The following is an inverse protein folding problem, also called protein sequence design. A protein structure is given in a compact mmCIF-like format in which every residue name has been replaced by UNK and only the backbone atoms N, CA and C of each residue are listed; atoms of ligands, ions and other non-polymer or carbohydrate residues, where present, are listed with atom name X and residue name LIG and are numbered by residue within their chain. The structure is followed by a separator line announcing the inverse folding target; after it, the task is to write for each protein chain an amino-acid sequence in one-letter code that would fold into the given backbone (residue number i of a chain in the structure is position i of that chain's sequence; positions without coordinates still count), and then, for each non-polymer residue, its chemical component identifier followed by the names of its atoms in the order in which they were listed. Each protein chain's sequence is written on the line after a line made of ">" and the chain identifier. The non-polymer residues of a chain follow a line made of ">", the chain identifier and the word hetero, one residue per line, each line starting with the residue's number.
data_IF_539531356108
#
_entry.id   IF_539531356108
#
_cell.length_a   1.000
_cell.length_b   1.000
_cell.length_c   1.000
_cell.angle_alpha   90.00
_cell.angle_beta   90.00
_cell.angle_gamma   90.00
#
_symmetry.space_group_name_H-M   'P 1'
#
loop_
_entity.id
_entity.type
_entity.pdbx_description
1 polymer ?
#
# COMPACT_ATOMS: atom_id res chain seq x y z
N UNK A 1 -20.18 -23.32 -4.08
CA UNK A 1 -19.06 -23.29 -2.70
C UNK A 1 -17.55 -23.78 -3.39
N UNK A 2 -16.59 -22.94 -3.40
CA UNK A 2 -15.63 -23.19 -3.88
C UNK A 2 -14.58 -23.76 -3.01
N UNK A 3 -14.56 -25.36 -3.02
CA UNK A 3 -14.00 -26.20 -2.21
C UNK A 3 -12.78 -26.14 -2.35
N UNK A 4 -11.84 -25.62 -3.57
CA UNK A 4 -10.57 -25.44 -3.89
C UNK A 4 -10.19 -24.38 -2.49
N UNK A 5 -10.73 -23.49 -2.50
CA UNK A 5 -10.56 -22.35 -1.29
C UNK A 5 -10.73 -22.35 0.09
N UNK A 6 -11.60 -23.40 0.00
CA UNK A 6 -12.03 -24.18 2.23
C UNK A 6 -10.75 -24.87 2.22
N UNK A 7 -10.44 -25.83 0.97
CA UNK A 7 -9.20 -26.56 1.65
C UNK A 7 -8.03 -25.81 1.72
N UNK A 8 -7.88 -25.23 0.68
CA UNK A 8 -6.33 -24.04 0.92
C UNK A 8 -6.27 -22.85 2.09
N UNK A 9 -7.72 -22.42 2.70
CA UNK A 9 -8.05 -21.61 3.39
C UNK A 9 -8.00 -22.38 4.47
N UNK A 10 -8.22 -23.43 5.14
CA UNK A 10 -8.11 -24.47 6.30
C UNK A 10 -6.50 -24.75 6.45
N UNK A 11 -5.52 -25.35 5.60
CA UNK A 11 -4.77 -25.31 5.52
C UNK A 11 -3.74 -24.30 6.00
N UNK A 12 -4.39 -22.66 5.48
CA UNK A 12 -3.54 -21.46 5.93
C UNK A 12 -3.72 -20.81 6.98
N UNK A 13 -5.14 -21.16 7.73
CA UNK A 13 -5.31 -20.43 8.98
C UNK A 13 -4.41 -21.06 9.73
N UNK A 14 -4.21 -22.67 10.08
CA UNK A 14 -3.53 -23.64 10.61
C UNK A 14 -2.20 -23.05 10.67
N UNK A 15 -1.80 -23.40 9.46
CA UNK A 15 -0.04 -22.08 9.34
C UNK A 15 0.03 -20.89 10.40
N UNK A 16 -1.32 -20.09 9.67
CA UNK A 16 -1.68 -18.75 10.54
C UNK A 16 -1.42 -18.75 12.07
N UNK A 17 -2.40 -19.60 12.91
CA UNK A 17 -2.02 -19.84 13.97
C UNK A 17 -1.25 -20.65 14.96
N UNK A 18 -0.55 -21.22 13.89
CA UNK A 18 0.67 -21.80 14.12
C UNK A 18 1.91 -20.87 14.81
N UNK A 19 2.00 -19.63 13.78
CA UNK A 19 2.88 -18.58 14.04
C UNK A 19 2.34 -17.60 14.85
N UNK A 20 0.91 -17.00 15.18
CA UNK A 20 0.70 -15.94 16.11
C UNK A 20 1.04 -16.24 17.21
N UNK A 21 1.35 -14.94 17.75
CA UNK A 21 1.44 -14.08 19.53
C UNK A 21 -0.02 -14.76 19.75
N UNK A 22 0.24 -14.51 21.00
CA UNK A 22 -1.35 -15.35 21.97
C UNK A 22 -1.95 -14.01 21.75
N UNK A 23 -1.88 -13.15 21.60
CA UNK A 23 -2.90 -11.95 21.11
C UNK A 23 -3.56 -11.96 19.93
N UNK A 24 -2.85 -12.38 18.80
CA UNK A 24 -2.91 -12.41 17.51
C UNK A 24 -3.83 -13.79 17.33
N UNK A 25 -3.70 -14.96 18.48
CA UNK A 25 -4.12 -16.24 18.44
C UNK A 25 -5.54 -16.24 18.81
N UNK A 26 -5.98 -14.91 19.54
CA UNK A 26 -7.28 -15.26 20.53
C UNK A 26 -8.20 -14.51 19.39
N UNK A 27 -7.56 -13.71 18.42
CA UNK A 27 -8.20 -12.71 17.23
C UNK A 27 -8.30 -13.59 15.82
N UNK A 28 -8.05 -15.21 15.62
CA UNK A 28 -7.90 -15.92 14.78
C UNK A 28 -8.56 -16.96 15.10
N UNK A 29 -9.07 -17.09 16.62
CA UNK A 29 -10.01 -18.29 17.02
C UNK A 29 -11.42 -17.89 17.42
N UNK A 30 -11.69 -15.60 17.33
CA UNK A 30 -13.06 -15.32 17.32
C UNK A 30 -13.69 -15.91 15.95
N UNK A 31 -15.10 -15.11 15.69
CA UNK A 31 -15.50 -15.24 14.28
C UNK A 31 -14.57 -14.61 13.39
N UNK A 32 -14.58 -15.22 12.21
CA UNK A 32 -13.65 -14.59 11.18
C UNK A 32 -14.66 -14.49 9.79
N UNK A 33 -16.11 -14.37 9.93
CA UNK A 33 -17.04 -14.17 8.89
C UNK A 33 -16.90 -13.61 8.03
N UNK A 34 -16.34 -12.07 8.39
CA UNK A 34 -15.98 -10.61 7.93
C UNK A 34 -14.73 -11.21 7.02
N UNK A 35 -13.79 -11.45 7.98
CA UNK A 35 -11.95 -12.04 7.48
C UNK A 35 -12.37 -13.06 5.73
N UNK A 36 -13.19 -13.75 6.26
CA UNK A 36 -13.43 -15.11 5.31
C UNK A 36 -14.36 -14.62 3.91
N UNK A 37 -15.08 -14.03 4.04
CA UNK A 37 -16.03 -13.10 3.02
C UNK A 37 -15.27 -12.55 2.54
N UNK A 38 -13.96 -11.50 2.45
CA UNK A 38 -13.38 -10.80 2.14
C UNK A 38 -12.67 -11.61 1.46
N UNK A 39 -11.79 -12.62 2.32
CA UNK A 39 -10.73 -13.88 1.35
C UNK A 39 -11.36 -13.83 0.15
N UNK A 40 -12.60 -14.98 0.36
CA UNK A 40 -13.56 -15.37 -0.35
C UNK A 40 -13.99 -14.75 -1.73
N UNK A 41 -14.36 -13.54 -1.55
CA UNK A 41 -14.90 -12.65 -2.60
C UNK A 41 -14.09 -11.50 -3.34
N UNK A 42 -12.35 -11.46 -2.51
CA UNK A 42 -11.85 -10.64 -3.11
C UNK A 42 -10.75 -11.26 -3.60
N UNK A 43 -10.10 -11.60 -2.65
CA UNK A 43 -8.32 -12.37 -2.27
C UNK A 43 -8.11 -13.34 -3.20
N UNK A 44 -9.15 -14.07 -2.60
CA UNK A 44 -8.63 -15.33 -3.60
C UNK A 44 -8.69 -15.38 -5.15
N UNK A 45 -10.15 -15.11 -5.71
CA UNK A 45 -10.32 -14.61 -7.06
C UNK A 45 -8.78 -13.44 -8.01
N UNK A 46 -8.76 -12.90 -7.23
CA UNK A 46 -7.15 -12.09 -7.52
C UNK A 46 -6.31 -12.79 -7.73
N UNK A 47 -5.46 -13.44 -6.80
CA UNK A 47 -4.39 -14.30 -5.99
C UNK A 47 -3.87 -15.23 -6.39
N UNK A 48 -5.27 -16.42 -5.97
CA UNK A 48 -5.22 -17.42 -6.40
C UNK A 48 -4.27 -18.32 -5.32
N UNK A 49 -3.71 -17.43 -4.35
CA UNK A 49 -2.78 -18.49 -3.17
C UNK A 49 -3.07 -17.23 -2.35
N UNK A 50 -2.76 -17.64 -1.00
CA UNK A 50 -2.66 -16.90 0.17
C UNK A 50 -0.58 -16.54 0.41
N UNK A 51 -0.26 -16.54 -0.01
CA UNK A 51 1.61 -16.45 -0.06
C UNK A 51 1.41 -15.08 0.13
N UNK A 52 2.16 -14.16 1.02
CA UNK A 52 2.85 -12.67 1.50
C UNK A 52 1.08 -12.24 2.46
N UNK A 53 0.38 -12.84 2.65
CA UNK A 53 -1.08 -12.47 3.08
C UNK A 53 -0.28 -13.34 4.67
N UNK A 54 -1.11 -12.43 5.71
CA UNK A 54 -1.05 -12.64 7.09
C UNK A 54 -2.41 -12.22 7.48
N UNK A 55 -2.96 -12.85 8.00
CA UNK A 55 -4.69 -12.73 8.93
C UNK A 55 -4.36 -12.09 10.27
N UNK A 56 -5.58 -11.24 10.33
CA UNK A 56 -5.37 -10.71 12.10
C UNK A 56 -3.87 -9.76 12.60
N UNK A 57 -3.32 -9.05 11.22
CA UNK A 57 -2.08 -8.56 11.51
C UNK A 57 -2.23 -7.54 12.26
N UNK A 58 -0.67 -8.10 13.54
CA UNK A 58 -0.74 -7.20 15.01
C UNK A 58 0.05 -5.63 14.41
N UNK A 59 -0.61 -4.48 14.36
CA UNK A 59 -0.29 -3.28 14.39
C UNK A 59 -0.15 -2.69 15.66
N UNK A 60 0.91 -1.87 16.13
CA UNK A 60 0.54 -1.17 17.19
C UNK A 60 0.64 0.60 16.73
N UNK A 61 -0.19 1.57 16.84
CA UNK A 61 -0.40 2.73 16.96
C UNK A 61 0.19 3.76 17.62
N UNK A 62 0.37 4.82 16.82
CA UNK A 62 1.23 5.85 18.02
C UNK A 62 1.20 5.44 19.72
N UNK A 63 -0.36 5.90 19.91
CA UNK A 63 -0.67 5.71 21.16
C UNK A 63 -0.37 4.21 22.04
N UNK A 64 0.06 3.58 21.67
CA UNK A 64 0.82 2.22 22.15
C UNK A 64 -0.08 1.72 21.88
N UNK A 65 -1.40 1.81 21.67
CA UNK A 65 -2.63 0.34 20.98
C UNK A 65 -2.79 -0.30 20.18
N UNK A 66 -2.68 -1.73 20.45
CA UNK A 66 -2.48 -2.56 19.97
C UNK A 66 -3.79 -2.82 18.81
N UNK A 67 -3.67 -2.92 16.92
CA UNK A 67 -4.69 -3.20 16.58
C UNK A 67 -4.52 -4.62 16.03
N UNK A 68 -5.60 -4.69 15.52
CA UNK A 68 -5.26 -5.94 14.33
C UNK A 68 -6.05 -5.75 12.70
N UNK A 69 -5.50 -6.40 11.92
CA UNK A 69 -5.65 -5.71 10.33
C UNK A 69 -6.67 -6.91 9.72
N UNK A 70 -7.47 -7.64 9.30
CA UNK A 70 -8.01 -8.84 9.11
C UNK A 70 -6.95 -9.28 8.39
N UNK A 71 -7.11 -8.87 6.89
CA UNK A 71 -6.11 -9.16 5.74
C UNK A 71 -4.70 -8.02 5.43
N UNK A 72 -3.85 -8.41 5.82
CA UNK A 72 -2.67 -7.66 5.28
C UNK A 72 -1.70 -8.25 4.45
N UNK A 73 -1.32 -7.95 3.37
CA UNK A 73 -0.69 -7.85 2.25
C UNK A 73 0.84 -7.71 2.29
N UNK A 74 1.74 -8.23 2.54
CA UNK A 74 3.25 -8.28 3.38
C UNK A 74 3.78 -7.34 2.00
N UNK A 75 3.87 -7.86 0.78
CA UNK A 75 4.85 -7.28 -0.46
C UNK A 75 5.06 -5.85 -0.58
N UNK A 76 3.35 -5.61 -0.72
CA UNK A 76 3.08 -3.96 -1.04
C UNK A 76 2.70 -3.63 0.48
N UNK A 77 2.64 -3.48 1.45
CA UNK A 77 1.82 -3.32 2.73
C UNK A 77 0.33 -2.87 2.72
N UNK A 78 -0.48 -3.84 2.02
CA UNK A 78 -1.74 -3.57 1.99
C UNK A 78 -2.42 -3.50 3.16
N UNK A 79 -3.28 -2.95 3.91
CA UNK A 79 -4.19 -3.57 4.58
C UNK A 79 -5.76 -3.71 4.52
N UNK A 80 -6.23 -5.07 4.17
CA UNK A 80 -7.68 -5.11 3.87
C UNK A 80 -8.66 -5.65 4.94
N UNK A 81 -10.06 -4.47 5.48
CA UNK A 81 -10.59 -4.82 6.33
C UNK A 81 -11.71 -4.75 5.75
N UNK A 82 -12.97 -6.08 6.42
CA UNK A 82 -14.20 -6.21 6.26
C UNK A 82 -14.94 -5.58 7.46
N UNK A 83 -15.63 -4.23 7.10
CA UNK A 83 -16.13 -3.41 8.19
C UNK A 83 -17.64 -4.04 7.96
N UNK A 84 -18.33 -4.15 9.23
CA UNK A 84 -19.70 -4.60 9.21
C UNK A 84 -20.39 -3.86 9.55
N UNK A 85 -21.02 -3.46 8.93
CA UNK A 85 -22.57 -2.22 8.93
C UNK A 85 -23.16 -3.02 9.93
N UNK A 86 -22.94 -3.02 11.34
CA UNK A 86 -24.26 -2.73 12.45
C UNK A 86 -25.42 -1.65 11.85
N UNK A 87 -26.59 -2.29 12.42
CA UNK A 87 -28.01 -1.20 12.39
C UNK A 87 -27.79 -0.33 13.25
N UNK A 88 -26.87 0.19 13.80
CA UNK A 88 -26.22 0.94 14.99
C UNK A 88 -25.70 1.79 14.75
N UNK A 89 -25.11 1.94 13.30
CA UNK A 89 -24.23 3.32 12.95
C UNK A 89 -24.86 4.48 14.09
N UNK A 90 -26.00 4.58 14.63
CA UNK A 90 -26.67 5.62 15.76
C UNK A 90 -25.99 5.22 16.90
N UNK A 91 -25.75 4.54 17.34
CA UNK A 91 -25.33 4.17 18.49
C UNK A 91 -23.66 3.64 18.50
N UNK A 92 -23.28 3.85 17.32
CA UNK A 92 -22.09 4.12 17.57
C UNK A 92 -21.02 4.56 18.53
N UNK A 93 -20.66 4.50 19.88
CA UNK A 93 -19.79 5.19 21.06
C UNK A 93 -18.61 5.98 20.36
N UNK A 94 -19.01 7.10 21.38
CA UNK A 94 -17.58 8.43 20.97
C UNK A 94 -16.48 7.55 20.63
N UNK A 95 -15.54 6.82 21.77
CA UNK A 95 -14.76 6.24 21.73
C UNK A 95 -14.24 4.87 20.85
N UNK A 96 -15.26 4.36 20.08
CA UNK A 96 -15.65 3.50 19.11
C UNK A 96 -15.53 4.27 17.72
N UNK A 97 -15.69 5.61 17.73
CA UNK A 97 -15.66 6.26 16.85
C UNK A 97 -14.12 7.16 16.63
N UNK A 98 -13.77 7.52 17.84
CA UNK A 98 -12.00 7.97 17.94
C UNK A 98 -11.42 6.79 17.58
N UNK A 99 -12.00 5.63 17.72
CA UNK A 99 -10.42 4.58 17.55
C UNK A 99 -10.55 4.15 16.07
N UNK A 100 -11.64 4.47 14.99
CA UNK A 100 -11.35 4.37 13.28
C UNK A 100 -10.73 5.33 13.19
N UNK A 101 -10.78 6.73 13.76
CA UNK A 101 -10.04 7.49 13.18
C UNK A 101 -8.63 7.50 13.80
N UNK A 102 -8.72 6.88 14.72
CA UNK A 102 -7.35 6.67 15.56
C UNK A 102 -5.88 5.97 14.28
N UNK A 103 -7.11 4.70 14.15
CA UNK A 103 -6.70 3.49 13.40
C UNK A 103 -6.45 4.01 11.85
N UNK A 104 -7.26 4.44 11.06
CA UNK A 104 -6.39 5.50 9.77
C UNK A 104 -5.83 5.94 9.69
N UNK A 105 -5.44 7.31 10.73
CA UNK A 105 -4.24 7.49 11.04
C UNK A 105 -3.14 6.70 11.13
N UNK A 106 -3.12 5.92 11.87
CA UNK A 106 -2.25 4.99 12.27
C UNK A 106 -1.41 4.38 11.27
N UNK A 107 -2.58 3.66 9.90
CA UNK A 107 -2.10 3.25 8.67
C UNK A 107 -0.95 3.88 8.19
N UNK A 108 -1.82 5.34 7.42
CA UNK A 108 -1.55 6.46 7.18
C UNK A 108 0.06 7.00 7.37
N UNK A 109 0.32 6.68 8.67
CA UNK A 109 1.96 6.63 9.68
C UNK A 109 2.60 5.71 9.49
N UNK A 110 1.82 4.49 9.37
CA UNK A 110 2.54 3.31 8.90
C UNK A 110 2.81 3.02 7.68
N UNK A 111 2.61 3.74 6.31
CA UNK A 111 2.65 3.55 5.25
C UNK A 111 1.97 2.84 4.62
N UNK A 112 0.73 1.96 5.34
CA UNK A 112 0.17 1.15 4.47
C UNK A 112 -1.26 1.76 4.01
N UNK A 113 -0.97 0.69 2.82
CA UNK A 113 -2.21 0.75 1.71
C UNK A 113 -3.73 0.44 2.58
N UNK A 114 -4.59 1.74 3.06
CA UNK A 114 -5.83 0.92 4.06
C UNK A 114 -6.79 1.04 2.92
N UNK A 115 -7.55 -0.38 2.82
CA UNK A 115 -8.32 -0.72 1.93
C UNK A 115 -9.50 -1.26 2.94
N UNK A 116 -10.64 -0.60 3.63
CA UNK A 116 -11.55 -1.00 4.13
C UNK A 116 -12.80 -1.33 2.88
N UNK A 117 -13.25 -2.53 3.29
CA UNK A 117 -14.75 -3.07 2.63
C UNK A 117 -15.76 -2.72 3.66
N UNK A 118 -16.81 -2.11 2.93
CA UNK A 118 -18.04 -3.10 4.01
C UNK A 118 -18.66 -4.32 3.27
N UNK A 119 -19.70 -5.26 4.44
CA UNK A 119 -19.85 -6.21 4.50
C UNK A 119 -21.12 -6.45 2.88
N UNK A 120 -21.38 -5.59 3.04
CA UNK A 120 -22.34 -5.19 1.80
C UNK A 120 -22.07 -5.21 0.51
N UNK A 121 -20.78 -4.50 0.40
CA UNK A 121 -20.02 -4.47 -0.73
C UNK A 121 -19.04 -5.54 -1.14
N UNK A 122 -18.77 -6.30 -0.36
CA UNK A 122 -18.71 -7.53 -0.53
C UNK A 122 -19.48 -8.56 -0.81
N UNK A 123 -20.47 -8.26 -0.62
CA UNK A 123 -21.71 -9.31 -0.65
C UNK A 123 -21.98 -9.06 -2.06
N UNK A 124 -22.96 -7.81 -2.69
CA UNK A 124 -23.45 -7.67 -3.53
C UNK A 124 -22.54 -6.95 -4.44
N UNK A 125 -21.36 -6.32 -4.24
CA UNK A 125 -20.08 -6.05 -5.07
C UNK A 125 -19.18 -6.13 -5.31
N UNK A 126 -18.89 -7.40 -5.06
CA UNK A 126 -17.68 -7.99 -5.40
C UNK A 126 -16.68 -8.01 -6.14
N UNK A 127 -17.58 -7.72 -7.90
CA UNK A 127 -16.99 -7.37 -8.72
C UNK A 127 -16.37 -5.90 -9.07
N UNK A 128 -16.78 -5.01 -8.30
CA UNK A 128 -16.20 -3.25 -8.34
C UNK A 128 -15.05 -3.57 -6.79
N UNK A 129 -15.27 -4.19 -5.95
CA UNK A 129 -14.09 -4.77 -4.80
C UNK A 129 -12.66 -5.15 -6.09
N UNK A 130 -13.19 -6.20 -6.50
CA UNK A 130 -11.87 -7.30 -7.07
C UNK A 130 -11.35 -6.11 -8.09
N UNK A 131 -12.16 -4.98 -9.03
CA UNK A 131 -11.66 -3.98 -9.78
C UNK A 131 -10.84 -3.01 -9.13
N UNK A 132 -11.37 -2.43 -7.98
CA UNK A 132 -10.34 -1.67 -7.24
C UNK A 132 -9.13 -2.14 -6.78
N UNK A 133 -9.50 -3.40 -6.46
CA UNK A 133 -7.70 -4.28 -5.57
C UNK A 133 -6.86 -4.47 -7.09
N UNK A 134 -7.47 -4.78 -8.33
CA UNK A 134 -6.58 -4.76 -9.51
C UNK A 134 -6.06 -3.35 -10.15
N UNK A 135 -6.62 -2.43 -9.74
CA UNK A 135 -5.86 -1.04 -10.16
C UNK A 135 -4.85 -0.39 -9.01
N UNK A 136 -5.13 -0.85 -7.44
CA UNK A 136 -4.31 -0.85 -6.43
C UNK A 136 -2.89 -1.70 -6.94
N UNK A 137 -3.18 -2.92 -7.06
CA UNK A 137 -2.12 -4.03 -7.57
C UNK A 137 -1.39 -2.99 -8.90
N UNK A 138 -1.91 -2.78 -9.48
CA UNK A 138 -1.65 -2.34 -10.58
C UNK A 138 0.05 -1.02 -10.60
N UNK A 139 -0.80 -0.29 -9.48
CA UNK A 139 0.43 0.58 -8.97
C UNK A 139 1.58 0.17 -8.80
N UNK A 140 1.68 -0.41 -7.83
CA UNK A 140 3.05 -1.66 -7.53
C UNK A 140 3.63 -2.06 -8.42
N UNK A 141 2.60 -3.34 -9.97
CA UNK A 141 3.36 -3.63 -10.89
C UNK A 141 4.30 -2.80 -11.89
N UNK A 142 3.84 -1.02 -12.03
CA UNK A 142 3.96 -0.21 -12.96
C UNK A 142 5.41 0.71 -12.29
N UNK A 143 5.61 -0.02 -10.95
CA UNK A 143 7.19 0.96 -10.47
C UNK A 143 8.89 0.30 -11.73
N UNK A 144 8.28 0.82 -12.33
CA UNK A 144 9.99 0.42 -13.12
C UNK A 144 11.01 0.56 -11.91
N UNK A 145 11.46 -0.46 -11.73
CA UNK A 145 12.80 -0.67 -10.26
C UNK A 145 13.36 0.97 -10.15
N UNK A 146 13.14 1.64 -9.66
CA UNK A 146 13.99 2.86 -9.20
C UNK A 146 14.92 2.41 -8.61
N UNK A 147 16.17 3.19 -8.53
CA UNK A 147 17.38 2.91 -7.90
C UNK A 147 17.15 3.72 -6.49
N UNK A 148 17.95 3.57 -4.77
CA UNK A 148 17.53 4.57 -4.46
C UNK A 148 17.69 5.66 -4.69
N UNK A 149 18.97 5.98 -5.48
CA UNK A 149 19.46 7.45 -6.05
C UNK A 149 18.16 8.06 -7.08
N UNK A 150 17.54 7.23 -7.66
CA UNK A 150 16.45 8.05 -8.74
C UNK A 150 15.47 8.53 -7.70
N UNK A 151 15.10 7.23 -6.49
CA UNK A 151 13.89 8.00 -5.61
C UNK A 151 14.41 9.06 -4.80
N UNK A 152 15.81 9.86 -4.64
CA UNK A 152 15.99 10.45 -3.92
C UNK A 152 16.24 11.79 -4.62
N UNK A 153 16.69 11.61 -5.90
CA UNK A 153 16.07 12.67 -7.16
C UNK A 153 15.12 13.32 -6.95
N UNK A 154 13.97 12.19 -7.12
CA UNK A 154 12.45 12.45 -7.28
C UNK A 154 11.96 13.49 -6.10
N UNK A 155 12.26 13.01 -4.86
CA UNK A 155 11.92 13.31 -3.32
C UNK A 155 12.22 15.05 -2.99
N UNK A 156 13.72 15.00 -3.78
CA UNK A 156 13.97 16.39 -3.24
C UNK A 156 13.40 17.24 -4.72
N UNK A 157 13.47 16.62 -5.74
CA UNK A 157 13.15 17.65 -6.69
C UNK A 157 11.60 18.47 -6.55
N UNK A 158 11.01 17.19 -5.74
CA UNK A 158 9.45 17.67 -5.36
C UNK A 158 9.31 19.01 -4.26
N UNK A 159 10.77 18.68 -3.28
CA UNK A 159 10.40 19.87 -2.20
C UNK A 159 11.29 20.85 -2.53
N UNK A 160 11.82 21.38 -3.99
CA UNK A 160 12.40 22.32 -4.87
C UNK A 160 11.76 23.77 -4.93
N UNK A 161 10.51 23.30 -4.97
CA UNK A 161 9.30 24.24 -5.76
C UNK A 161 9.50 25.14 -6.82
N UNK A 162 10.63 24.91 -7.69
CA UNK A 162 12.16 25.03 -9.07
C UNK A 162 12.45 24.17 -9.67
N UNK A 163 12.48 24.53 -11.12
CA UNK A 163 13.26 23.46 -11.97
C UNK A 163 14.33 23.24 -10.92
N UNK A 164 14.84 22.26 -11.31
CA UNK A 164 16.28 21.65 -10.94
C UNK A 164 17.27 21.82 -11.81
N UNK A 165 18.33 21.86 -11.42
CA UNK A 165 19.81 21.58 -12.03
C UNK A 165 20.71 20.65 -11.53
N UNK A 166 21.88 19.93 -12.36
CA UNK A 166 22.61 18.89 -12.16
C UNK A 166 23.30 19.15 -10.85
N UNK A 167 23.62 20.62 -11.09
CA UNK A 167 24.52 21.07 -9.38
C UNK A 167 23.53 20.45 -8.12
N UNK A 168 21.96 20.86 -8.17
CA UNK A 168 21.09 20.43 -6.88
C UNK A 168 21.25 18.97 -6.90
N UNK A 169 21.49 18.29 -7.63
CA UNK A 169 21.55 17.13 -7.86
C UNK A 169 22.83 16.16 -7.47
N UNK A 170 23.38 16.84 -7.31
CA UNK A 170 25.19 16.31 -7.05
C UNK A 170 25.07 16.80 -5.50
N UNK A 171 24.50 18.04 -4.90
CA UNK A 171 24.18 18.08 -3.81
C UNK A 171 23.64 17.18 -2.81
N UNK A 172 22.30 16.92 -3.48
CA UNK A 172 21.62 16.12 -2.93
C UNK A 172 22.09 14.72 -3.06
N UNK A 173 22.99 14.28 -3.65
CA UNK A 173 23.08 12.76 -3.69
C UNK A 173 24.40 12.67 -3.09
N UNK A 174 25.59 13.44 -2.69
CA UNK A 174 26.35 13.72 -2.19
C UNK A 174 27.90 13.14 -3.26
N UNK A 175 27.01 12.98 -4.61
CA UNK A 175 27.64 12.20 -5.58
C UNK A 175 28.53 13.44 -6.80
N UNK A 176 29.71 13.11 -7.56
CA UNK A 176 30.07 13.63 -8.76
C UNK A 176 29.32 13.52 -9.37
N UNK A 177 29.68 14.89 -10.67
CA UNK A 177 28.70 14.98 -11.77
C UNK A 177 28.46 13.87 -12.59
N UNK A 178 29.49 13.11 -13.20
CA UNK A 178 29.47 12.07 -13.86
C UNK A 178 28.32 11.15 -13.66
N UNK A 179 28.33 10.85 -12.30
CA UNK A 179 27.10 9.69 -11.38
C UNK A 179 25.74 10.50 -11.70
N UNK A 180 25.57 11.64 -11.61
CA UNK A 180 24.46 12.26 -10.85
C UNK A 180 23.77 11.83 -12.54
N UNK A 181 24.79 12.36 -13.87
CA UNK A 181 24.39 12.50 -14.93
C UNK A 181 23.63 11.35 -16.02
N UNK A 182 24.38 10.23 -15.18
CA UNK A 182 23.62 8.95 -15.61
C UNK A 182 22.49 8.75 -14.90
N UNK A 183 22.43 9.16 -13.47
CA UNK A 183 21.23 9.26 -12.92
C UNK A 183 19.84 9.92 -13.12
N UNK A 184 20.46 11.06 -13.89
CA UNK A 184 19.41 12.05 -14.92
C UNK A 184 19.22 11.49 -16.25
N UNK A 185 19.76 10.64 -16.88
CA UNK A 185 19.46 10.30 -18.25
C UNK A 185 18.64 9.12 -17.77
N UNK A 186 19.03 8.34 -16.85
CA UNK A 186 18.08 6.73 -16.14
C UNK A 186 16.73 7.57 -16.09
N UNK A 187 16.57 8.50 -15.27
CA UNK A 187 15.26 9.24 -14.86
C UNK A 187 14.74 9.75 -16.21
N UNK A 188 15.30 10.48 -17.35
CA UNK A 188 15.17 10.60 -18.27
C UNK A 188 14.14 9.83 -19.03
N UNK A 189 14.95 8.77 -19.50
CA UNK A 189 14.49 7.52 -20.52
C UNK A 189 13.81 7.05 -19.97
N UNK A 190 13.37 6.98 -18.19
CA UNK A 190 11.94 6.35 -17.49
C UNK A 190 11.11 7.45 -17.40
N UNK A 191 11.07 8.19 -18.79
CA UNK A 191 9.77 9.23 -18.39
C UNK A 191 9.87 10.18 -17.04
N UNK A 192 10.56 10.17 -16.05
CA UNK A 192 9.86 10.74 -14.29
C UNK A 192 10.67 12.04 -14.68
N UNK A 193 11.13 12.43 -15.14
CA UNK A 193 12.10 13.76 -15.67
C UNK A 193 11.80 14.03 -16.80
N UNK A 194 12.06 15.67 -17.33
CA UNK A 194 11.79 16.21 -18.63
C UNK A 194 12.54 17.76 -18.58
N UNK A 195 13.16 18.54 -19.09
CA UNK A 195 13.89 19.61 -19.72
C UNK A 195 12.89 20.36 -19.28
N UNK A 196 13.03 21.56 -18.64
CA UNK A 196 12.28 22.44 -17.93
C UNK A 196 11.87 23.13 -19.58
N UNK A 197 12.82 23.50 -20.53
CA UNK A 197 12.43 24.09 -21.77
C UNK A 197 13.15 23.01 -22.50
N UNK A 198 12.20 21.94 -22.66
CA UNK A 198 12.52 21.28 -24.37
C UNK A 198 13.22 21.36 -25.26
N UNK A 199 12.90 22.95 -26.00
CA UNK A 199 13.23 23.41 -27.45
C UNK A 199 14.88 23.75 -27.33
N UNK A 200 15.23 23.90 -26.06
CA UNK A 200 16.76 24.33 -26.02
C UNK A 200 17.72 23.30 -26.59
N UNK A 201 19.00 24.04 -27.11
CA UNK A 201 20.22 23.15 -27.39
C UNK A 201 21.00 22.34 -26.33
N UNK A 202 20.94 23.28 -25.31
CA UNK A 202 21.28 22.59 -23.97
C UNK A 202 20.67 22.51 -22.97
N UNK A 203 20.42 21.69 -22.03
CA UNK A 203 19.80 20.99 -21.02
C UNK A 203 20.40 21.66 -19.62
N UNK A 204 19.93 22.90 -19.22
CA UNK A 204 20.24 23.44 -17.77
C UNK A 204 19.84 23.34 -16.41
N UNK A 205 18.06 22.80 -16.69
CA UNK A 205 17.20 22.57 -15.77
C UNK A 205 16.18 21.29 -16.18
N UNK A 206 15.53 20.88 -15.20
CA UNK A 206 14.54 20.15 -15.14
C UNK A 206 13.32 19.63 -14.49
N UNK A 207 12.58 19.46 -14.80
CA UNK A 207 11.30 19.42 -14.21
C UNK A 207 10.76 17.85 -13.58
N UNK A 208 9.98 17.89 -12.34
CA UNK A 208 9.32 15.90 -12.42
C UNK A 208 8.28 16.50 -13.56
N UNK A 209 7.77 15.04 -14.09
CA UNK A 209 6.87 14.61 -15.12
C UNK A 209 5.97 14.47 -14.33
N UNK A 210 4.87 14.22 -14.56
CA UNK A 210 3.38 13.95 -14.31
C UNK A 210 3.75 12.39 -13.80
N UNK A 211 3.11 12.23 -12.43
CA UNK A 211 2.94 10.91 -11.91
C UNK A 211 4.51 10.61 -11.71
N UNK A 212 5.75 11.05 -11.64
CA UNK A 212 6.86 10.69 -11.19
C UNK A 212 6.60 10.52 -9.58
N UNK A 213 6.31 11.48 -8.65
CA UNK A 213 5.51 10.71 -7.53
C UNK A 213 5.08 10.02 -6.78
N UNK A 214 4.37 9.52 -7.95
CA UNK A 214 3.55 7.91 -7.99
C UNK A 214 4.98 7.12 -7.67
N UNK A 215 6.01 7.00 -7.76
CA UNK A 215 7.06 6.01 -7.98
C UNK A 215 8.21 5.77 -6.94
N UNK A 216 7.85 7.46 -5.96
CA UNK A 216 8.39 7.17 -4.66
C UNK A 216 7.77 6.62 -3.09
N UNK A 217 6.71 5.83 -3.53
CA UNK A 217 6.00 5.19 -2.79
C UNK A 217 6.84 4.02 -1.71
#
# INVERSE_FOLDING_TARGET
>A
MDAFFEQKFAIFLEDQRSKASARRLEMLERDLTGTIKLLREVIWPIFRSFEGIELEYEMRSPNGVTMFIDVFYLPYCIAFECDGYSAHVETITRERFNFEKSRVRSMLLKGYAYVPFSWDELDKKSAFCRSFVYELLGRYSSSEVLTLYEREIIRYAAQLNRPFRLNDICDCLGKKRDFSMKTVASLMQKQLIQPARPLSQRIHEYVLSEGALRQIR
#
